data_IF_945475056577
#
_entry.id   IF_945475056577
#
_cell.length_a   1.000
_cell.length_b   1.000
_cell.length_c   1.000
_cell.angle_alpha   90.00
_cell.angle_beta   90.00
_cell.angle_gamma   90.00
#
_symmetry.space_group_name_H-M   'P 1'
#
loop_
_entity.id
_entity.type
_entity.pdbx_description
1 polymer ?
#
# COMPACT_ATOMS: atom_id res chain seq x y z
N UNK A 1 -25.48 -11.63 22.30
CA UNK A 1 -24.46 -10.67 22.43
C UNK A 1 -24.62 -9.35 21.79
N UNK A 2 -24.24 -8.16 21.90
CA UNK A 2 -24.52 -6.61 21.85
C UNK A 2 -23.93 -6.42 20.00
N UNK A 3 -24.89 -6.14 19.82
CA UNK A 3 -25.16 -5.98 18.17
C UNK A 3 -23.88 -4.73 17.46
N UNK A 4 -23.19 -4.65 16.73
CA UNK A 4 -22.14 -4.12 16.12
C UNK A 4 -22.69 -2.97 15.25
N UNK A 5 -24.40 -3.19 15.45
CA UNK A 5 -24.87 -1.79 14.45
C UNK A 5 -25.00 -0.95 15.18
N UNK A 6 -24.88 -0.40 16.27
CA UNK A 6 -24.55 1.55 16.67
C UNK A 6 -23.92 1.98 16.07
N UNK A 7 -22.59 1.90 15.55
CA UNK A 7 -21.67 2.58 14.44
C UNK A 7 -21.67 2.32 12.85
N UNK A 8 -21.50 0.99 12.56
CA UNK A 8 -21.47 0.83 11.52
C UNK A 8 -22.03 -0.81 11.25
N UNK A 9 -22.10 -0.45 9.96
CA UNK A 9 -23.03 -2.66 9.68
C UNK A 9 -22.21 -3.48 9.01
N UNK A 10 -20.96 -2.79 8.78
CA UNK A 10 -19.47 -3.41 8.71
C UNK A 10 -18.83 -4.48 9.01
N UNK A 11 -18.74 -5.34 8.94
CA UNK A 11 -17.80 -6.61 9.93
C UNK A 11 -16.53 -6.19 10.52
N UNK A 12 -16.41 -6.66 11.63
CA UNK A 12 -15.75 -6.21 12.22
C UNK A 12 -14.97 -7.48 12.54
N UNK A 13 -13.23 -7.56 12.26
CA UNK A 13 -12.54 -8.67 11.72
C UNK A 13 -11.52 -8.37 12.92
N UNK A 14 -11.22 -9.68 13.65
CA UNK A 14 -9.68 -9.89 14.55
C UNK A 14 -9.07 -10.58 14.16
N UNK A 15 -8.38 -10.25 14.09
CA UNK A 15 -6.66 -11.18 13.92
C UNK A 15 -6.38 -11.73 15.43
N UNK A 16 -6.13 -12.65 15.74
CA UNK A 16 -6.15 -12.96 17.19
C UNK A 16 -4.91 -14.14 17.08
N UNK A 17 -4.24 -13.57 18.12
CA UNK A 17 -2.67 -15.25 18.54
C UNK A 17 -1.84 -14.47 17.50
N UNK A 18 -1.36 -13.41 17.38
CA UNK A 18 -0.35 -12.24 16.32
C UNK A 18 0.56 -11.80 17.66
N UNK A 19 1.50 -11.81 16.81
CA UNK A 19 2.82 -10.08 17.45
C UNK A 19 2.85 -9.02 16.47
N UNK A 20 2.13 -7.96 17.00
CA UNK A 20 2.10 -7.04 15.97
C UNK A 20 3.32 -5.86 16.51
N UNK A 21 3.86 -5.70 15.40
CA UNK A 21 4.86 -4.80 15.36
C UNK A 21 4.46 -3.29 15.19
N UNK A 22 4.62 -2.64 16.80
CA UNK A 22 4.08 -1.31 17.27
C UNK A 22 5.11 -0.29 17.72
N UNK A 23 5.25 0.86 17.20
CA UNK A 23 6.38 1.37 18.36
C UNK A 23 8.19 0.64 18.58
N UNK A 24 8.23 0.10 17.44
CA UNK A 24 9.29 -0.40 16.87
C UNK A 24 9.63 -1.72 18.02
N UNK A 25 8.56 -2.29 18.53
CA UNK A 25 8.59 -3.81 19.49
C UNK A 25 7.44 -4.26 18.68
N UNK A 26 7.48 -5.98 19.11
CA UNK A 26 6.50 -6.94 18.78
C UNK A 26 6.04 -7.04 20.28
N UNK A 27 5.01 -6.63 20.11
CA UNK A 27 3.32 -6.86 21.28
C UNK A 27 2.60 -7.72 20.66
N UNK A 28 2.50 -9.19 21.43
CA UNK A 28 1.64 -10.13 22.11
C UNK A 28 0.06 -9.69 21.91
N UNK A 29 -1.26 -9.23 21.16
CA UNK A 29 -1.88 -8.15 21.06
C UNK A 29 -2.96 -9.25 19.91
N UNK A 30 -3.45 -8.40 19.96
CA UNK A 30 -5.19 -9.00 18.90
C UNK A 30 -5.06 -7.40 17.76
N UNK A 31 -5.18 -7.34 16.86
CA UNK A 31 -5.95 -6.46 16.01
C UNK A 31 -7.05 -6.52 15.10
N UNK A 32 -7.44 -5.47 15.76
CA UNK A 32 -9.10 -4.95 14.89
C UNK A 32 -9.08 -4.47 13.92
N UNK A 33 -9.84 -4.29 12.72
CA UNK A 33 -9.94 -4.21 11.34
C UNK A 33 -11.67 -4.26 10.85
N UNK A 34 -12.14 -2.84 10.65
CA UNK A 34 -13.20 -2.78 10.22
C UNK A 34 -13.09 -1.49 8.80
N UNK A 35 -14.10 -1.81 7.49
CA UNK A 35 -13.66 -1.06 6.50
C UNK A 35 -12.29 -0.25 6.26
N UNK A 36 -10.95 -1.43 6.26
CA UNK A 36 -9.97 -1.56 5.64
C UNK A 36 -9.29 -0.55 7.02
N UNK A 37 -9.82 -0.02 7.89
CA UNK A 37 -9.13 0.62 9.10
C UNK A 37 -8.80 -0.03 10.30
N UNK A 38 -7.60 0.30 10.86
CA UNK A 38 -7.90 -0.41 12.36
C UNK A 38 -8.17 0.27 13.27
N UNK A 39 -8.94 -0.25 13.95
CA UNK A 39 -10.04 0.10 15.28
C UNK A 39 -9.21 0.17 16.27
N UNK A 40 -9.35 1.67 17.51
CA UNK A 40 -8.79 1.26 18.62
C UNK A 40 -9.31 0.42 19.94
N UNK A 41 -8.90 -0.70 20.19
CA UNK A 41 -9.77 -1.40 21.10
C UNK A 41 -10.63 -1.12 22.01
N UNK A 42 -9.77 0.09 22.98
CA UNK A 42 -10.54 0.51 24.19
C UNK A 42 -11.90 1.24 23.77
N UNK A 43 -11.97 2.09 22.74
CA UNK A 43 -13.00 2.92 21.64
C UNK A 43 -14.33 1.74 21.41
N UNK A 44 -13.68 0.83 20.99
CA UNK A 44 -14.48 -0.17 20.65
C UNK A 44 -15.42 -1.00 21.44
N UNK A 45 -14.12 -1.45 22.59
CA UNK A 45 -15.11 -2.16 23.69
C UNK A 45 -15.83 -1.68 24.82
N UNK A 46 -15.69 -0.33 24.81
CA UNK A 46 -16.26 0.86 25.88
C UNK A 46 -17.23 1.83 25.37
N UNK A 47 -16.70 2.14 23.98
CA UNK A 47 -18.09 3.23 23.13
C UNK A 47 -18.98 2.60 22.65
N UNK A 48 -18.66 1.20 21.93
CA UNK A 48 -19.28 0.78 20.84
C UNK A 48 -19.46 -0.60 21.53
N UNK A 49 -19.47 -1.37 22.74
CA UNK A 49 -19.45 -2.15 22.99
C UNK A 49 -19.52 -3.30 21.90
N UNK A 50 -18.55 -3.23 20.92
CA UNK A 50 -18.45 -3.85 19.62
C UNK A 50 -17.74 -5.13 19.83
N UNK A 51 -18.11 -6.56 19.32
CA UNK A 51 -17.28 -7.86 18.90
C UNK A 51 -17.08 -8.00 17.90
N UNK A 52 -15.67 -9.25 18.00
CA UNK A 52 -15.04 -9.44 16.23
C UNK A 52 -16.74 -10.68 15.49
N UNK A 53 -17.23 -10.34 14.14
CA UNK A 53 -17.51 -10.56 13.02
C UNK A 53 -17.41 -11.95 12.58
N UNK A 54 -15.81 -11.90 11.96
CA UNK A 54 -14.44 -12.43 11.90
C UNK A 54 -13.69 -12.54 12.43
N UNK A 55 -13.36 -13.90 12.68
CA UNK A 55 -12.09 -14.00 13.27
C UNK A 55 -10.89 -14.79 12.92
N UNK A 56 -10.03 -14.33 12.26
CA UNK A 56 -8.39 -15.10 12.09
C UNK A 56 -7.90 -15.50 12.93
N UNK A 57 -7.02 -16.47 13.55
CA UNK A 57 -5.97 -17.15 14.04
C UNK A 57 -4.79 -16.73 12.89
N UNK A 58 -3.71 -15.87 13.48
CA UNK A 58 -2.43 -15.54 12.86
C UNK A 58 -1.19 -16.83 13.50
N UNK A 59 -1.53 -17.81 14.12
CA UNK A 59 -0.75 -19.12 14.66
C UNK A 59 0.79 -18.47 14.99
N UNK A 60 0.39 -17.32 16.10
CA UNK A 60 1.45 -17.12 16.54
C UNK A 60 2.38 -16.00 15.17
N UNK A 61 2.17 -15.41 14.22
CA UNK A 61 2.30 -14.93 13.25
C UNK A 61 2.97 -13.35 13.58
N UNK A 62 3.67 -12.64 12.41
CA UNK A 62 3.78 -11.23 12.48
C UNK A 62 2.99 -10.83 11.56
N UNK A 63 2.31 -9.35 12.17
CA UNK A 63 1.78 -8.71 11.60
C UNK A 63 2.18 -7.43 11.83
N UNK A 64 2.46 -6.59 10.72
CA UNK A 64 3.60 -5.71 10.24
C UNK A 64 2.83 -4.51 9.83
N UNK A 65 2.57 -3.20 9.75
CA UNK A 65 2.61 -2.78 8.41
C UNK A 65 3.11 -3.36 7.23
N UNK A 66 2.46 -2.37 5.69
CA UNK A 66 2.68 -3.22 4.58
C UNK A 66 3.78 -2.14 4.19
N UNK A 67 4.27 -3.00 3.54
CA UNK A 67 5.85 -2.59 2.75
C UNK A 67 5.42 -1.10 1.90
N UNK A 68 6.35 0.20 2.17
CA UNK A 68 6.63 1.06 1.21
C UNK A 68 7.98 0.57 0.39
N UNK A 69 7.85 0.72 -0.83
CA UNK A 69 8.80 0.73 -2.05
C UNK A 69 9.18 1.77 -2.39
N UNK A 70 9.71 2.82 -2.22
CA UNK A 70 10.31 4.38 -2.62
C UNK A 70 10.85 3.72 -3.80
N UNK A 71 11.82 2.98 -4.27
CA UNK A 71 12.65 3.07 -5.14
C UNK A 71 12.30 1.47 -5.81
N UNK A 72 11.33 1.44 -7.48
CA UNK A 72 11.45 0.30 -7.79
C UNK A 72 11.32 0.44 -9.12
N UNK A 73 12.15 0.44 -9.92
CA UNK A 73 12.40 0.72 -11.40
C UNK A 73 11.63 0.09 -12.39
N UNK A 74 10.78 -0.97 -12.50
CA UNK A 74 10.35 -1.71 -12.92
C UNK A 74 10.04 -3.53 -11.97
N UNK A 75 9.26 -4.08 -12.68
CA UNK A 75 8.85 -5.72 -11.95
C UNK A 75 8.69 -6.46 -13.05
N UNK A 76 8.16 -8.03 -12.92
CA UNK A 76 7.57 -8.72 -13.35
C UNK A 76 7.58 -8.53 -15.04
N UNK A 77 9.00 -8.34 -15.56
CA UNK A 77 8.65 -8.06 -16.99
C UNK A 77 8.45 -6.41 -17.88
N UNK A 78 8.55 -5.81 -16.94
CA UNK A 78 7.71 -4.47 -17.03
C UNK A 78 9.18 -3.30 -16.38
N UNK A 79 9.70 -2.35 -17.19
CA UNK A 79 10.25 -1.38 -17.19
C UNK A 79 9.56 -0.05 -16.83
N UNK A 80 9.18 0.42 -16.17
CA UNK A 80 9.01 1.65 -16.02
C UNK A 80 9.62 3.02 -16.60
N UNK A 81 10.86 2.72 -17.39
CA UNK A 81 11.51 3.62 -18.12
C UNK A 81 11.36 3.54 -19.68
N UNK A 82 10.18 2.33 -19.95
CA UNK A 82 10.14 2.15 -21.36
C UNK A 82 8.76 3.29 -21.94
N UNK A 83 9.06 4.07 -22.69
CA UNK A 83 7.61 4.48 -23.47
C UNK A 83 7.09 3.21 -23.98
N UNK A 84 6.12 2.90 -23.64
CA UNK A 84 5.34 2.05 -23.82
C UNK A 84 3.93 2.92 -24.08
N UNK A 85 2.70 2.32 -25.39
CA UNK A 85 0.94 2.73 -25.24
C UNK A 85 0.43 1.89 -23.84
N UNK A 86 1.49 1.10 -22.97
CA UNK A 86 0.42 0.25 -22.51
C UNK A 86 1.42 -0.03 -21.00
N UNK A 87 2.34 1.20 -20.80
CA UNK A 87 2.63 1.54 -19.15
C UNK A 87 1.75 1.54 -18.21
N UNK A 88 0.52 1.83 -18.52
CA UNK A 88 -0.67 1.58 -17.08
C UNK A 88 -0.89 0.15 -16.63
N UNK A 89 -0.93 -0.51 -18.11
CA UNK A 89 -1.38 -1.38 -17.34
C UNK A 89 -0.12 -2.58 -17.00
N UNK A 90 1.12 -2.05 -17.61
CA UNK A 90 2.16 -2.39 -16.52
C UNK A 90 2.22 -2.08 -15.44
N UNK A 91 2.02 -1.05 -14.64
CA UNK A 91 1.94 -0.36 -13.60
C UNK A 91 0.88 -1.17 -12.73
N UNK A 92 -0.31 -1.37 -13.47
CA UNK A 92 -1.17 -2.00 -12.44
C UNK A 92 -0.79 -3.58 -12.39
N UNK A 93 -0.11 -4.09 -13.62
CA UNK A 93 0.29 -5.74 -13.02
C UNK A 93 1.30 -5.74 -12.24
N UNK A 94 2.35 -5.02 -12.09
CA UNK A 94 3.56 -4.65 -11.05
C UNK A 94 2.70 -4.60 -9.80
N UNK A 95 1.72 -3.36 -9.62
CA UNK A 95 1.41 -3.34 -8.15
C UNK A 95 0.67 -4.38 -8.13
N UNK A 96 -0.39 -5.27 -8.67
CA UNK A 96 -0.38 -6.90 -8.08
C UNK A 96 0.30 -7.73 -7.48
N UNK A 97 1.29 -8.00 -7.95
CA UNK A 97 2.32 -8.48 -8.05
C UNK A 97 3.04 -8.24 -6.48
N UNK A 98 3.24 -7.26 -6.39
CA UNK A 98 4.45 -6.61 -5.36
C UNK A 98 3.28 -6.51 -3.76
N UNK A 99 1.63 -6.97 -4.24
CA UNK A 99 1.18 -7.22 -2.60
C UNK A 99 1.71 -8.86 -2.44
N UNK A 100 2.09 -9.67 -2.82
CA UNK A 100 3.04 -11.06 -2.86
C UNK A 100 3.93 -10.91 -1.83
N UNK A 101 4.56 -9.97 -2.02
CA UNK A 101 5.95 -9.50 -1.36
C UNK A 101 6.00 -8.90 -0.07
N UNK A 102 4.36 -8.65 0.20
CA UNK A 102 4.18 -7.42 1.39
C UNK A 102 4.21 -6.14 1.01
N UNK A 103 4.79 -5.74 0.04
CA UNK A 103 4.82 -4.50 -0.65
C UNK A 103 2.88 -3.74 -0.48
N UNK A 104 2.82 -2.49 0.18
CA UNK A 104 1.36 -2.52 -0.10
C UNK A 104 1.07 -1.09 -0.84
N UNK A 105 2.73 -0.70 -1.10
CA UNK A 105 2.19 1.03 -1.89
C UNK A 105 4.11 1.10 -2.59
N UNK A 106 3.80 1.55 -3.49
CA UNK A 106 5.36 2.03 -3.94
C UNK A 106 5.18 3.18 -5.36
N UNK A 107 6.30 3.94 -5.29
CA UNK A 107 6.93 5.00 -6.38
C UNK A 107 7.66 4.52 -7.52
N UNK A 108 6.98 4.46 -8.73
CA UNK A 108 7.45 3.68 -9.59
C UNK A 108 8.83 4.71 -10.09
N UNK A 109 9.98 4.26 -10.22
CA UNK A 109 11.51 5.21 -10.27
C UNK A 109 11.75 5.09 -11.97
N UNK A 110 11.88 6.51 -12.41
CA UNK A 110 12.21 6.49 -14.06
C UNK A 110 13.84 6.45 -13.73
N UNK A 111 14.52 5.54 -14.00
CA UNK A 111 16.12 6.19 -14.24
C UNK A 111 16.37 7.08 -15.29
N UNK A 112 18.08 7.52 -15.38
CA UNK A 112 18.06 9.03 -16.31
C UNK A 112 18.03 7.53 -17.47
N UNK A 113 16.98 8.94 -18.13
CA UNK A 113 16.22 8.79 -19.33
C UNK A 113 16.37 9.92 -20.46
N UNK A 114 16.35 9.94 -21.78
CA UNK A 114 15.98 10.87 -22.74
C UNK A 114 14.82 11.89 -22.25
N UNK A 115 14.37 13.31 -22.13
CA UNK A 115 13.68 14.67 -22.27
C UNK A 115 12.39 14.09 -22.28
N UNK A 116 12.67 13.43 -24.26
CA UNK A 116 11.00 12.75 -24.51
C UNK A 116 10.27 11.62 -23.87
N UNK A 117 11.17 10.61 -22.72
CA UNK A 117 10.65 9.43 -22.29
C UNK A 117 9.47 9.90 -21.26
N UNK A 118 10.54 10.97 -20.54
CA UNK A 118 9.84 11.16 -19.25
C UNK A 118 8.41 11.87 -19.35
N UNK A 119 8.30 12.97 -20.70
CA UNK A 119 7.24 13.46 -21.21
C UNK A 119 5.96 12.26 -21.64
N UNK A 120 6.20 11.18 -21.81
CA UNK A 120 5.09 9.60 -22.29
C UNK A 120 5.10 9.53 -21.08
N UNK A 121 5.95 8.99 -20.29
CA UNK A 121 5.91 8.14 -18.82
C UNK A 121 4.96 8.85 -17.85
N UNK A 122 5.41 10.09 -17.40
CA UNK A 122 4.59 10.30 -15.92
C UNK A 122 3.24 10.87 -16.81
N UNK A 123 2.97 11.30 -17.27
CA UNK A 123 1.32 11.47 -17.63
C UNK A 123 0.47 10.12 -17.53
N UNK A 124 1.12 9.03 -17.59
CA UNK A 124 0.61 7.55 -17.66
C UNK A 124 0.08 7.38 -15.94
N UNK A 125 1.27 7.77 -14.90
CA UNK A 125 1.45 7.53 -13.92
C UNK A 125 0.33 8.38 -13.16
N UNK A 126 -0.23 7.44 -12.50
CA UNK A 126 -1.63 7.85 -11.62
C UNK A 126 -1.42 7.88 -10.16
N UNK A 127 -1.42 8.56 -9.10
CA UNK A 127 -1.40 8.37 -8.03
C UNK A 127 -2.81 7.89 -7.55
N UNK A 128 -2.68 6.79 -6.76
CA UNK A 128 -4.02 5.69 -6.77
C UNK A 128 -3.80 5.01 -4.71
N UNK A 129 -4.89 4.84 -4.12
CA UNK A 129 -4.73 4.60 -3.51
C UNK A 129 -4.80 2.51 -3.13
N UNK A 130 -3.89 1.80 -2.44
CA UNK A 130 -3.73 0.45 -2.30
C UNK A 130 -5.25 -0.12 -2.47
N UNK A 131 -4.97 -1.54 -2.49
CA UNK A 131 -6.26 -2.45 -2.28
C UNK A 131 -6.28 -3.67 -3.02
N UNK A 132 -7.62 -4.30 -3.22
CA UNK A 132 -7.42 -5.68 -3.27
C UNK A 132 -7.12 -5.78 -5.17
N UNK A 133 -6.99 -4.66 -5.73
CA UNK A 133 -6.43 -4.58 -7.12
C UNK A 133 -4.77 -4.45 -7.54
N UNK A 134 -4.43 -4.19 -6.20
CA UNK A 134 -2.99 -3.80 -6.01
C UNK A 134 -2.46 -2.75 -5.16
N UNK A 135 -0.92 -3.09 -5.06
CA UNK A 135 -0.09 -1.78 -4.32
C UNK A 135 -0.56 -0.45 -4.85
N UNK A 136 -0.66 0.43 -3.85
CA UNK A 136 -1.12 1.93 -4.16
C UNK A 136 0.38 2.90 -4.60
N UNK A 137 -0.20 3.41 -5.40
CA UNK A 137 1.03 4.09 -6.72
C UNK A 137 1.25 5.58 -5.67
N UNK A 138 2.44 5.63 -4.89
CA UNK A 138 2.48 6.99 -3.96
C UNK A 138 2.92 7.96 -4.90
N UNK A 139 2.97 7.99 -6.37
CA UNK A 139 4.01 9.08 -6.92
C UNK A 139 5.04 8.45 -7.68
N UNK A 140 5.83 9.28 -8.89
CA UNK A 140 7.22 8.95 -9.20
C UNK A 140 8.41 8.99 -8.65
N UNK A 141 9.22 8.54 -8.91
CA UNK A 141 10.65 8.86 -8.17
C UNK A 141 11.33 9.01 -9.88
N UNK A 142 12.10 10.21 -10.10
CA UNK A 142 13.27 10.22 -11.05
C UNK A 142 14.53 10.08 -10.26
N UNK A 143 15.28 9.05 -10.54
CA UNK A 143 16.53 9.42 -10.61
C UNK A 143 17.75 9.87 -11.95
N UNK A 144 17.92 11.12 -11.33
CA UNK A 144 18.86 12.07 -12.12
C UNK A 144 19.73 12.23 -11.75
N UNK A 145 21.06 11.97 -12.92
CA UNK A 145 22.17 12.67 -12.65
C UNK A 145 22.81 13.74 -13.39
N UNK A 146 21.56 14.24 -14.30
CA UNK A 146 22.21 15.52 -14.99
C UNK A 146 21.17 16.40 -15.15
N UNK A 147 19.95 16.54 -14.39
CA UNK A 147 19.38 17.99 -14.21
C UNK A 147 19.60 18.84 -13.57
N UNK A 148 20.52 20.14 -13.78
CA UNK A 148 20.44 21.14 -12.78
C UNK A 148 19.22 21.96 -12.80
N UNK A 149 19.18 22.48 -11.85
CA UNK A 149 18.20 23.44 -10.51
C UNK A 149 17.18 23.39 -11.54
N UNK A 150 16.95 23.80 -12.87
CA UNK A 150 15.74 24.33 -13.42
C UNK A 150 15.06 23.47 -14.15
N UNK A 151 14.95 21.93 -14.68
CA UNK A 151 14.09 20.97 -15.43
C UNK A 151 13.37 20.74 -14.95
N UNK A 152 13.21 21.01 -13.25
CA UNK A 152 12.17 20.66 -12.45
C UNK A 152 11.01 20.91 -12.37
N UNK A 153 10.89 22.52 -13.23
CA UNK A 153 10.13 23.26 -13.60
C UNK A 153 8.54 22.36 -14.58
N UNK A 154 9.02 21.22 -15.56
CA UNK A 154 8.23 21.02 -16.79
C UNK A 154 8.18 19.74 -16.35
N UNK A 155 8.33 18.95 -15.17
CA UNK A 155 7.61 17.70 -14.99
C UNK A 155 6.11 18.12 -14.25
#
# INVERSE_FOLDING_TARGET
MPSNKSVSDAPITRFQNCHILKDHKLQREDLWVREGKILNPEKLFFDEKGSADIRIDCNGGIIAPGFIDTQINGGYGIDFSLATDNLKCGLSMVARQLLSTGVTSFCPTLVTSPVPIYHQVIPQIEVQDGGPRGAGILGEYCYNQSLGSTEFEYC
#
